data_IF_911668989940
#
_entry.id   IF_911668989940
#
_cell.length_a   1.000
_cell.length_b   1.000
_cell.length_c   1.000
_cell.angle_alpha   90.00
_cell.angle_beta   90.00
_cell.angle_gamma   90.00
#
_symmetry.space_group_name_H-M   'P 1'
#
loop_
_entity.id
_entity.type
_entity.pdbx_description
1 polymer ?
#
# COMPACT_ATOMS: atom_id res chain seq x y z
N UNK A 1 -5.20 4.47 -13.84
CA UNK A 1 -3.86 3.58 -13.80
C UNK A 1 -4.76 2.47 -14.17
N UNK A 2 -4.28 1.58 -15.24
CA UNK A 2 -4.48 0.19 -15.69
C UNK A 2 -3.42 -0.53 -15.37
N UNK A 3 -4.19 -1.72 -15.00
CA UNK A 3 -2.98 -2.91 -14.53
C UNK A 3 -3.04 -3.74 -15.83
N UNK A 4 -1.68 -3.75 -16.35
CA UNK A 4 -1.26 -4.77 -17.45
C UNK A 4 -0.81 -6.14 -17.18
N UNK A 5 -0.63 -7.34 -17.74
CA UNK A 5 -0.08 -8.52 -17.41
C UNK A 5 0.21 -8.75 -18.93
N UNK A 6 1.55 -9.36 -18.67
CA UNK A 6 2.58 -10.19 -19.90
C UNK A 6 2.42 -11.56 -19.21
N UNK A 7 2.47 -12.29 -20.25
CA UNK A 7 2.39 -14.15 -19.92
C UNK A 7 3.79 -14.37 -20.98
N UNK A 8 4.68 -14.92 -20.41
CA UNK A 8 5.92 -15.43 -21.07
C UNK A 8 6.41 -16.48 -20.69
N UNK A 9 6.88 -17.17 -21.47
CA UNK A 9 7.06 -18.89 -21.68
C UNK A 9 8.03 -19.55 -20.52
N UNK A 10 8.90 -18.78 -20.54
CA UNK A 10 10.67 -18.82 -20.04
C UNK A 10 11.22 -17.74 -19.41
N UNK A 11 12.13 -17.87 -18.54
CA UNK A 11 12.91 -16.80 -17.74
C UNK A 11 13.31 -15.99 -18.65
N UNK A 12 13.91 -16.21 -19.88
CA UNK A 12 14.81 -15.64 -20.99
C UNK A 12 13.86 -14.95 -21.21
N UNK A 13 12.55 -15.14 -22.20
CA UNK A 13 11.65 -14.68 -22.61
C UNK A 13 11.12 -13.21 -21.81
N UNK A 14 11.36 -13.17 -20.36
CA UNK A 14 10.93 -12.30 -19.55
C UNK A 14 12.08 -10.84 -19.63
N UNK A 15 13.20 -11.48 -19.34
CA UNK A 15 13.98 -10.22 -19.68
C UNK A 15 14.25 -9.79 -20.77
N UNK A 16 13.65 -9.99 -22.24
CA UNK A 16 13.65 -9.29 -23.38
C UNK A 16 12.26 -8.32 -23.04
N UNK A 17 11.63 -8.13 -22.09
CA UNK A 17 10.42 -7.51 -22.08
C UNK A 17 10.30 -6.30 -21.70
N UNK A 18 10.11 -5.09 -22.30
CA UNK A 18 10.22 -3.60 -22.07
C UNK A 18 8.59 -3.30 -21.67
N UNK A 19 8.58 -3.15 -20.35
CA UNK A 19 7.26 -2.84 -19.54
C UNK A 19 6.97 -1.53 -20.13
N UNK A 20 7.29 -0.84 -20.77
CA UNK A 20 6.93 0.43 -21.38
C UNK A 20 6.25 0.49 -22.26
N UNK A 21 6.99 -0.38 -23.00
CA UNK A 21 6.70 -0.56 -24.71
C UNK A 21 5.88 -1.49 -25.17
N UNK A 22 5.95 -2.77 -24.28
CA UNK A 22 5.37 -3.70 -25.16
C UNK A 22 4.20 -3.83 -24.46
N UNK A 23 3.10 -4.58 -25.31
CA UNK A 23 1.25 -4.83 -25.63
C UNK A 23 1.08 -5.50 -24.43
N UNK A 24 0.42 -5.33 -23.71
CA UNK A 24 0.17 -5.87 -21.60
C UNK A 24 -1.55 -5.95 -21.90
N UNK A 25 -1.33 -7.48 -21.78
CA UNK A 25 -3.07 -7.16 -21.57
C UNK A 25 -3.99 -6.73 -20.51
N UNK A 26 -5.03 -6.10 -20.60
CA UNK A 26 -5.65 -5.43 -19.67
C UNK A 26 -5.95 -6.25 -18.42
N UNK A 27 -5.95 -6.07 -17.35
CA UNK A 27 -6.26 -6.67 -16.18
C UNK A 27 -7.05 -6.03 -15.06
N UNK A 28 -8.47 -6.61 -15.23
CA UNK A 28 -9.92 -5.45 -15.01
C UNK A 28 -9.74 -5.83 -13.35
N UNK A 29 -9.61 -6.81 -12.61
CA UNK A 29 -9.93 -7.09 -11.31
C UNK A 29 -8.91 -7.21 -10.57
N UNK A 30 -8.90 -6.28 -9.02
CA UNK A 30 -7.81 -6.43 -8.19
C UNK A 30 -7.13 -7.63 -8.29
N UNK A 31 -5.84 -6.87 -7.71
CA UNK A 31 -4.94 -7.86 -7.42
C UNK A 31 -4.44 -7.70 -6.15
N UNK A 32 -3.96 -8.65 -5.55
CA UNK A 32 -3.83 -8.39 -4.12
C UNK A 32 -2.26 -8.83 -3.87
N UNK A 33 -1.88 -8.52 -2.77
CA UNK A 33 0.38 -8.98 -2.71
C UNK A 33 0.28 -8.57 -0.97
N UNK A 34 0.21 -10.01 -0.37
CA UNK A 34 0.85 -9.92 1.33
C UNK A 34 1.82 -10.06 1.28
N UNK A 35 2.76 -9.07 2.26
CA UNK A 35 3.97 -9.27 2.74
C UNK A 35 4.31 -10.14 3.53
N UNK A 36 4.61 -11.42 3.43
CA UNK A 36 4.94 -12.68 3.72
C UNK A 36 6.82 -13.05 4.62
N UNK A 37 7.67 -12.24 3.95
CA UNK A 37 9.19 -12.05 3.77
C UNK A 37 9.12 -12.09 5.80
N UNK A 38 9.76 -13.08 6.30
CA UNK A 38 9.80 -13.09 7.81
C UNK A 38 11.37 -12.73 7.86
N UNK A 39 12.32 -12.91 6.96
CA UNK A 39 14.12 -12.37 6.97
C UNK A 39 14.02 -10.85 7.38
N UNK A 40 13.09 -9.82 7.18
CA UNK A 40 13.22 -8.71 7.59
C UNK A 40 12.51 -8.58 8.61
N UNK A 41 11.70 -8.84 9.15
CA UNK A 41 10.74 -8.98 10.78
C UNK A 41 9.79 -10.18 10.73
N UNK A 42 9.72 -10.65 11.87
CA UNK A 42 9.08 -12.01 12.24
C UNK A 42 7.67 -11.62 12.21
N UNK A 43 7.25 -10.33 12.18
CA UNK A 43 5.78 -10.05 12.20
C UNK A 43 4.85 -10.43 10.93
N UNK A 44 5.40 -9.87 10.09
CA UNK A 44 5.46 -9.81 8.37
C UNK A 44 5.37 -11.93 8.34
N UNK A 45 5.79 -12.09 8.38
CA UNK A 45 5.64 -14.03 8.46
C UNK A 45 4.75 -14.55 9.45
N UNK A 46 4.74 -13.62 10.55
CA UNK A 46 3.61 -14.71 11.56
C UNK A 46 2.08 -14.10 11.25
N UNK A 47 1.98 -12.76 10.86
CA UNK A 47 0.22 -12.54 10.80
C UNK A 47 0.10 -12.69 9.04
N UNK A 48 0.65 -12.44 8.73
CA UNK A 48 1.19 -11.59 6.83
C UNK A 48 0.17 -13.21 6.17
N UNK A 49 0.76 -14.63 6.72
CA UNK A 49 0.66 -15.41 5.91
C UNK A 49 -1.26 -15.82 6.59
N UNK A 50 -1.53 -15.36 7.68
CA UNK A 50 -2.87 -15.83 7.72
C UNK A 50 -4.04 -14.44 6.90
N UNK A 51 -3.51 -13.71 6.62
CA UNK A 51 -4.27 -12.69 6.04
C UNK A 51 -4.31 -13.46 4.37
N UNK A 52 -3.09 -13.75 3.86
CA UNK A 52 -2.49 -14.39 2.67
C UNK A 52 -3.78 -15.91 2.44
N UNK A 53 -3.93 -16.86 3.69
CA UNK A 53 -4.86 -17.55 2.88
C UNK A 53 -6.19 -17.20 3.16
N UNK A 54 -6.40 -16.09 4.20
CA UNK A 54 -7.76 -15.92 4.22
C UNK A 54 -8.22 -15.11 2.79
N UNK A 55 -7.48 -13.78 2.09
CA UNK A 55 -7.60 -13.37 1.19
C UNK A 55 -7.16 -14.91 -0.32
N UNK A 56 -6.90 -15.43 0.25
CA UNK A 56 -6.56 -16.87 -1.30
C UNK A 56 -8.04 -17.86 -1.39
N UNK A 57 -9.03 -17.61 -0.13
CA UNK A 57 -10.18 -18.14 0.17
C UNK A 57 -11.23 -16.83 -0.52
N UNK A 58 -10.93 -16.23 -0.48
CA UNK A 58 -11.95 -14.51 -0.28
C UNK A 58 -12.01 -14.32 -1.92
N UNK A 59 -10.64 -14.13 -2.22
CA UNK A 59 -10.28 -13.88 -4.14
C UNK A 59 -9.74 -14.32 -4.87
N UNK A 60 -9.37 -15.90 -4.93
CA UNK A 60 -8.59 -16.97 -5.31
C UNK A 60 -7.62 -16.83 -5.71
N UNK A 61 -6.79 -17.09 -7.49
CA UNK A 61 -5.87 -16.57 -7.57
C UNK A 61 -4.90 -15.17 -8.03
N UNK A 62 -6.02 -14.43 -7.58
CA UNK A 62 -5.81 -12.56 -7.22
C UNK A 62 -5.08 -12.48 -6.26
N UNK A 63 -4.71 -13.15 -5.82
CA UNK A 63 -3.33 -12.58 -4.39
C UNK A 63 -2.01 -13.36 -4.24
N UNK A 64 -0.88 -12.97 -4.26
CA UNK A 64 0.56 -13.03 -4.22
C UNK A 64 0.87 -13.20 -2.73
N UNK A 65 1.84 -13.96 -2.82
CA UNK A 65 2.54 -13.58 -1.32
C UNK A 65 4.17 -12.85 -1.90
N UNK A 66 4.64 -11.75 -1.16
CA UNK A 66 5.39 -10.92 -1.93
C UNK A 66 6.65 -10.63 -0.33
N UNK A 67 7.97 -10.06 -1.10
CA UNK A 67 8.81 -9.25 -0.34
C UNK A 67 8.70 -8.39 0.40
N UNK A 68 9.55 -7.88 1.26
CA UNK A 68 8.84 -6.60 2.30
C UNK A 68 8.66 -5.51 1.56
N UNK A 69 7.15 -5.05 1.93
CA UNK A 69 6.50 -3.68 1.26
C UNK A 69 6.53 -2.77 2.11
N UNK A 70 7.56 -2.76 3.28
CA UNK A 70 8.26 -1.30 4.58
C UNK A 70 6.56 -1.51 4.87
N UNK A 71 7.36 -1.11 6.37
CA UNK A 71 6.59 -0.71 7.58
C UNK A 71 5.90 -1.85 8.28
N UNK A 72 6.78 -3.15 8.39
CA UNK A 72 6.14 -3.79 9.43
C UNK A 72 5.85 -4.07 10.58
N UNK A 73 6.14 -2.57 11.29
CA UNK A 73 5.20 -2.11 12.66
C UNK A 73 3.53 -2.05 11.89
N UNK A 74 3.18 -2.41 10.85
CA UNK A 74 1.65 -2.11 10.58
C UNK A 74 1.25 -3.88 10.08
N UNK A 75 1.92 -4.62 10.27
CA UNK A 75 1.73 -6.20 9.49
C UNK A 75 -0.12 -6.66 10.01
N UNK A 76 -0.16 -7.51 9.57
CA UNK A 76 -0.65 -7.44 8.30
C UNK A 76 -0.39 -6.44 6.92
N UNK A 77 0.78 -6.43 6.20
CA UNK A 77 0.71 -5.38 4.95
C UNK A 77 0.31 -5.87 3.79
N UNK A 78 -0.81 -5.60 3.00
CA UNK A 78 -1.37 -5.88 2.20
C UNK A 78 -0.91 -4.71 0.72
N UNK A 79 -0.67 -4.52 -0.38
CA UNK A 79 -0.54 -3.99 -1.52
C UNK A 79 -1.46 -4.36 -2.30
N UNK A 80 -2.78 -3.17 -2.78
CA UNK A 80 -3.80 -3.50 -4.11
C UNK A 80 -3.78 -2.61 -4.92
N UNK A 81 -3.66 -3.66 -6.48
CA UNK A 81 -3.23 -3.17 -7.67
C UNK A 81 -4.78 -3.47 -8.14
N UNK A 82 -5.59 -2.21 -8.53
CA UNK A 82 -4.37 -1.04 -9.42
C UNK A 82 -4.05 0.09 -9.15
N UNK A 83 -4.97 -0.15 -7.67
CA UNK A 83 -4.88 1.43 -6.43
C UNK A 83 -3.90 1.94 -6.47
N UNK A 84 -2.76 1.12 -5.91
CA UNK A 84 -1.40 1.09 -5.91
C UNK A 84 -1.35 1.74 -3.98
N UNK A 85 -2.22 1.02 -3.80
CA UNK A 85 -2.31 1.74 -2.11
C UNK A 85 -1.74 0.67 -1.29
N UNK A 86 -0.91 0.61 -0.20
CA UNK A 86 -0.53 0.04 0.72
C UNK A 86 -1.41 0.21 1.98
N UNK A 87 -1.86 -1.13 2.34
CA UNK A 87 -2.41 -1.17 3.53
C UNK A 87 -1.91 -2.22 4.77
N UNK A 88 -2.10 -1.50 5.66
CA UNK A 88 -1.53 -2.23 7.14
C UNK A 88 -2.87 -2.36 8.22
N UNK A 89 -2.20 -3.67 8.80
CA UNK A 89 -3.04 -3.96 9.71
C UNK A 89 -4.12 -4.80 9.30
N UNK A 90 -3.90 -5.51 8.24
CA UNK A 90 -5.73 -5.92 7.59
C UNK A 90 -5.46 -7.37 7.85
N UNK A 91 -5.62 -7.89 9.21
CA UNK A 91 -5.56 -8.86 9.78
C UNK A 91 -7.20 -9.78 9.21
N UNK A 92 -6.32 -11.08 9.82
CA UNK A 92 -7.17 -12.11 8.69
C UNK A 92 -9.01 -12.59 8.90
N UNK A 93 -9.62 -12.04 10.03
CA UNK A 93 -10.68 -11.50 10.38
C UNK A 93 -11.29 -10.49 9.87
N UNK A 94 -10.37 -9.54 9.48
CA UNK A 94 -10.95 -8.37 8.54
C UNK A 94 -10.90 -8.15 7.09
N UNK A 95 -10.34 -9.42 6.62
CA UNK A 95 -10.24 -9.21 5.20
C UNK A 95 -11.50 -9.48 4.16
N UNK A 96 -12.63 -10.18 4.62
CA UNK A 96 -13.85 -10.31 3.37
C UNK A 96 -14.38 -8.57 3.94
N UNK A 97 -14.56 -7.96 5.14
CA UNK A 97 -15.01 -6.78 4.78
C UNK A 97 -14.05 -5.29 3.73
N UNK A 98 -12.39 -5.81 4.03
CA UNK A 98 -11.43 -5.32 3.48
C UNK A 98 -11.80 -5.23 1.93
N UNK A 99 -12.21 -6.90 1.81
CA UNK A 99 -12.16 -7.36 -0.44
C UNK A 99 -13.12 -6.54 -0.31
N UNK A 100 -14.30 -6.41 0.32
CA UNK A 100 -15.44 -5.92 -0.19
C UNK A 100 -15.53 -4.15 -0.38
N UNK A 101 -14.39 -3.79 0.45
CA UNK A 101 -14.62 -2.37 0.36
C UNK A 101 -13.19 -1.90 -1.13
N UNK A 102 -12.49 -2.64 -1.48
CA UNK A 102 -11.39 -2.97 -2.44
C UNK A 102 -12.53 -2.88 -3.67
N UNK A 103 -13.30 -4.12 -3.86
CA UNK A 103 -13.75 -4.08 -4.96
C UNK A 103 -14.95 -3.30 -5.41
N UNK A 104 -15.19 -2.91 -4.41
CA UNK A 104 -16.31 -1.84 -4.68
C UNK A 104 -15.97 -0.26 -5.40
N UNK A 105 -14.20 -0.50 -5.34
CA UNK A 105 -13.62 0.48 -5.94
C UNK A 105 -12.80 1.77 -4.91
N UNK A 106 -13.29 2.10 -3.76
CA UNK A 106 -13.03 2.44 -2.35
C UNK A 106 -11.81 2.35 -1.47
N UNK A 107 -11.47 3.22 -0.83
CA UNK A 107 -10.54 2.83 0.53
C UNK A 107 -10.54 2.59 1.46
N UNK A 108 -9.98 1.20 2.21
CA UNK A 108 -10.58 0.55 2.99
C UNK A 108 -9.75 1.92 4.44
N UNK A 109 -10.60 2.93 4.80
CA UNK A 109 -9.97 4.28 5.68
C UNK A 109 -9.30 3.85 7.01
N UNK A 110 -9.75 2.19 7.49
CA UNK A 110 -8.86 1.88 8.94
C UNK A 110 -7.70 1.29 8.63
N UNK A 111 -7.20 1.02 7.42
CA UNK A 111 -6.00 0.01 6.87
C UNK A 111 -5.18 1.02 6.52
N UNK A 112 -5.57 1.93 5.53
CA UNK A 112 -5.06 2.83 4.04
C UNK A 112 -3.49 3.84 5.04
N UNK A 113 -2.38 3.46 4.08
CA UNK A 113 -1.46 3.73 4.43
C UNK A 113 -0.74 4.64 3.71
N UNK A 114 -1.37 5.11 2.48
CA UNK A 114 -1.53 5.65 1.45
C UNK A 114 -0.65 4.86 0.37
N UNK A 115 -0.77 5.84 -1.15
CA UNK A 115 -0.20 5.04 -2.52
C UNK A 115 1.33 4.94 -2.11
N UNK A 116 1.71 3.98 -2.61
CA UNK A 116 3.06 3.07 -2.81
C UNK A 116 4.15 4.36 -3.75
N UNK A 117 3.55 4.78 -4.93
CA UNK A 117 4.40 6.46 -5.72
C UNK A 117 4.28 7.01 -5.33
N UNK A 118 3.65 7.48 -4.07
CA UNK A 118 4.14 8.72 -3.24
C UNK A 118 5.07 8.77 -2.02
N UNK A 119 5.43 10.48 -2.00
CA UNK A 119 6.33 10.17 -0.87
C UNK A 119 5.59 10.17 0.66
N UNK A 120 6.27 9.86 1.57
CA UNK A 120 5.46 9.74 3.00
C UNK A 120 4.82 10.81 3.12
N UNK A 121 5.10 12.06 3.16
CA UNK A 121 4.08 13.62 3.47
C UNK A 121 2.83 13.52 2.85
N UNK A 122 3.17 12.95 1.34
CA UNK A 122 1.63 12.85 0.00
C UNK A 122 0.43 11.65 0.84
N UNK A 123 1.83 10.37 1.10
CA UNK A 123 0.49 8.86 1.61
C UNK A 123 0.35 9.47 2.88
N UNK A 124 0.70 10.20 3.79
CA UNK A 124 -0.13 10.71 5.12
C UNK A 124 -1.32 11.49 4.59
N UNK A 125 -0.67 12.41 3.66
CA UNK A 125 -2.10 13.24 3.50
C UNK A 125 -3.16 12.36 2.71
N UNK A 126 -2.77 11.95 1.56
CA UNK A 126 -3.76 11.34 1.30
C UNK A 126 -4.70 10.14 2.53
N UNK A 127 -4.03 9.76 3.19
CA UNK A 127 -4.74 9.64 4.41
C UNK A 127 -6.02 10.45 5.25
N UNK A 128 -5.61 11.68 5.37
CA UNK A 128 -6.32 12.51 5.19
C UNK A 128 -7.84 13.30 4.39
N UNK A 129 -7.63 12.57 3.47
CA UNK A 129 -8.60 13.31 2.37
C UNK A 129 -10.24 12.87 2.64
N UNK A 130 -11.05 13.49 2.29
CA UNK A 130 -12.72 12.85 2.00
C UNK A 130 -13.18 11.78 1.60
N UNK A 131 -12.43 12.58 0.06
CA UNK A 131 -12.52 11.51 -1.39
C UNK A 131 -11.85 10.04 -1.69
N UNK A 132 -11.92 10.20 -2.25
CA UNK A 132 -11.18 8.63 -3.37
C UNK A 132 -9.79 10.16 -3.77
N UNK A 133 -8.71 9.66 -3.64
CA UNK A 133 -7.82 10.36 -4.82
C UNK A 133 -7.94 9.22 -5.75
N UNK A 134 -7.96 10.51 -6.69
CA UNK A 134 -7.51 9.88 -8.27
C UNK A 134 -6.22 10.31 -9.18
N UNK A 135 -5.56 11.89 -8.49
CA UNK A 135 -4.32 12.45 -8.69
C UNK A 135 -3.45 12.99 -7.92
N UNK A 136 -2.17 13.17 -7.93
CA UNK A 136 -1.47 13.92 -7.22
C UNK A 136 -1.75 14.82 -8.10
N UNK A 137 -1.96 16.32 -7.61
CA UNK A 137 -1.88 17.09 -8.43
C UNK A 137 -0.43 18.32 -7.95
N UNK A 138 -0.01 18.00 -6.92
CA UNK A 138 1.17 18.87 -6.02
C UNK A 138 1.57 18.53 -5.22
N UNK A 139 2.94 18.84 -5.27
CA UNK A 139 3.47 19.02 -3.78
C UNK A 139 4.39 20.07 -3.65
N UNK A 140 3.96 20.97 -2.30
CA UNK A 140 5.27 22.06 -2.47
C UNK A 140 5.35 22.31 -1.48
N UNK A 141 6.37 22.76 -0.27
CA UNK A 141 6.26 23.16 1.30
C UNK A 141 5.49 22.14 1.60
N UNK A 142 4.74 22.49 2.45
CA UNK A 142 3.97 22.12 3.57
C UNK A 142 2.67 21.34 2.94
N UNK A 143 2.24 21.21 1.78
CA UNK A 143 1.12 21.79 0.93
C UNK A 143 0.72 20.59 -0.04
N UNK A 144 0.27 19.55 0.06
CA UNK A 144 -0.52 18.58 -0.74
C UNK A 144 -1.42 18.72 -1.61
N UNK A 145 -1.58 18.47 -2.57
CA UNK A 145 -2.78 19.04 -3.39
C UNK A 145 -3.03 17.44 -4.35
N UNK A 146 -4.82 17.22 -4.18
CA UNK A 146 -5.04 15.95 -4.88
C UNK A 146 -6.26 16.11 -5.62
N UNK A 147 -6.51 15.70 -7.06
CA UNK A 147 -7.94 15.83 -7.62
C UNK A 147 -8.25 14.31 -6.45
N UNK A 148 -9.65 14.25 -6.48
CA UNK A 148 -10.64 13.03 -5.58
C UNK A 148 -11.89 13.68 -6.17
N UNK A 149 -12.42 11.95 -6.07
CA UNK A 149 -13.96 12.13 -6.55
C UNK A 149 -14.95 13.04 -6.48
N UNK A 150 -14.82 13.99 -5.35
CA UNK A 150 -15.48 14.93 -4.87
C UNK A 150 -14.95 16.25 -4.92
N UNK A 151 -14.22 16.48 -5.62
CA UNK A 151 -13.12 17.59 -6.77
C UNK A 151 -11.68 17.74 -6.11
N UNK A 152 -11.20 18.75 -5.82
CA UNK A 152 -9.76 18.95 -5.77
C UNK A 152 -9.65 19.62 -3.92
N UNK A 153 -8.99 18.82 -3.46
CA UNK A 153 -8.44 18.57 -1.19
C UNK A 153 -6.75 18.97 -1.66
N UNK A 154 -6.89 19.75 -0.75
CA UNK A 154 -5.58 20.52 -0.01
C UNK A 154 -5.02 19.92 1.11
N UNK A 155 -4.16 19.76 1.61
CA UNK A 155 -4.19 18.89 2.82
C UNK A 155 -2.63 19.72 3.41
N UNK A 156 -2.53 20.14 4.06
CA UNK A 156 -1.77 20.77 4.77
C UNK A 156 -0.89 19.70 5.83
N UNK A 157 0.34 19.47 5.52
CA UNK A 157 1.42 18.37 6.22
C UNK A 157 2.54 19.04 6.86
N UNK A 158 3.02 18.37 8.04
CA UNK A 158 3.98 19.14 8.69
C UNK A 158 4.92 17.74 9.51
N UNK A 159 6.06 17.41 9.21
CA UNK A 159 6.69 16.78 9.71
C UNK A 159 7.49 17.08 11.18
N UNK A 160 7.15 16.60 12.11
CA UNK A 160 7.91 16.84 13.33
C UNK A 160 9.54 17.31 13.30
N UNK A 161 10.06 18.33 14.08
CA UNK A 161 10.81 18.65 14.46
C UNK A 161 11.90 17.74 15.43
N UNK A 162 11.40 17.03 16.49
CA UNK A 162 12.15 16.45 17.55
C UNK A 162 11.08 15.20 17.16
N UNK A 163 12.15 13.88 17.20
CA UNK A 163 11.84 12.60 17.11
C UNK A 163 11.15 11.83 18.10
N UNK A 164 10.15 11.23 17.90
CA UNK A 164 9.88 10.08 18.97
C UNK A 164 10.48 8.93 18.62
N UNK A 165 11.24 7.93 19.92
CA UNK A 165 11.71 6.66 20.04
C UNK A 165 10.52 5.71 19.74
N UNK A 166 10.87 5.18 18.72
CA UNK A 166 9.87 3.74 18.28
C UNK A 166 10.81 3.15 17.73
N UNK A 167 10.23 1.28 18.57
CA UNK A 167 10.40 0.01 18.06
C UNK A 167 10.29 0.17 16.47
N UNK A 168 10.61 -0.04 15.66
CA UNK A 168 10.90 0.33 13.89
C UNK A 168 10.14 -1.36 13.64
N UNK A 169 10.82 -2.23 14.51
CA UNK A 169 10.91 -3.80 14.34
C UNK A 169 10.86 -4.49 15.09
N UNK A 170 9.75 -5.87 14.55
CA UNK A 170 9.84 -7.02 15.61
C UNK A 170 10.96 -7.87 15.81
N UNK A 171 11.72 -7.40 16.86
CA UNK A 171 13.13 -7.99 16.90
C UNK A 171 14.26 -7.00 16.90
N UNK A 172 13.49 -5.46 16.79
CA UNK A 172 14.97 -4.28 17.09
C UNK A 172 14.83 -4.52 18.51
N UNK A 173 15.80 -4.45 19.29
CA UNK A 173 16.58 -4.43 20.59
C UNK A 173 16.11 -2.94 20.89
N UNK A 174 16.91 -1.92 19.84
CA UNK A 174 16.87 -0.49 20.52
C UNK A 174 15.70 0.14 19.28
N UNK A 175 15.06 1.37 20.28
CA UNK A 175 14.26 2.21 19.26
C UNK A 175 15.27 2.99 18.73
N UNK A 176 14.21 3.51 17.44
CA UNK A 176 14.99 4.76 15.96
C UNK A 176 13.82 5.60 15.91
N UNK A 177 14.94 7.20 16.04
CA UNK A 177 14.14 8.15 15.85
C UNK A 177 13.41 8.02 14.91
N UNK A 178 11.83 8.28 15.10
CA UNK A 178 10.75 8.77 13.74
C UNK A 178 10.39 9.76 13.77
N UNK A 179 10.07 10.96 12.98
CA UNK A 179 9.90 12.32 12.53
C UNK A 179 8.35 11.92 12.10
N UNK A 180 7.38 12.19 13.02
CA UNK A 180 5.98 11.55 12.62
C UNK A 180 5.37 13.06 11.36
N UNK A 181 4.86 12.75 10.86
CA UNK A 181 4.12 13.49 9.90
C UNK A 181 2.68 13.78 10.85
N UNK A 182 2.47 14.93 10.61
CA UNK A 182 0.64 15.14 10.94
C UNK A 182 0.17 16.51 10.50
N UNK A 183 -1.19 16.44 10.04
CA UNK A 183 -1.95 17.64 9.53
C UNK A 183 -1.65 18.50 10.29
N UNK A 184 -1.69 20.05 9.84
CA UNK A 184 -1.31 20.73 10.34
C UNK A 184 -2.79 22.02 9.81
N UNK A 185 -3.62 22.62 10.73
CA UNK A 185 -4.89 23.40 10.10
C UNK A 185 -5.98 22.44 10.24
#
# INVERSE_FOLDING_TARGET
NVLGRIEAPDYEAICEVDVLTSDLAPVHENVYFVCTNGQRDLCCARYGLRTFERLRKVVGSRVWQTTHLGGHRFAPNVLALPQGILYGRVDADEVDAFVGTIESGDVSRPHVRGRSAFPPEAQFAEMQVAGRVQALLGFRDDRVRFQTNLGEEEIQVRSAKIPVQVVASCGDAESKDVYPISRTG
#
